data_IF_816325717434
#
_entry.id   IF_816325717434
#
_cell.length_a   1.000
_cell.length_b   1.000
_cell.length_c   1.000
_cell.angle_alpha   90.00
_cell.angle_beta   90.00
_cell.angle_gamma   90.00
#
_symmetry.space_group_name_H-M   'P 1'
#
loop_
_entity.id
_entity.type
_entity.pdbx_description
1 polymer ?
#
# COMPACT_ATOMS: atom_id res chain seq x y z
N UNK A 1 31.47 -10.25 36.14
CA UNK A 1 29.83 -10.85 36.47
C UNK A 1 29.68 -9.38 37.48
N UNK A 2 28.01 -9.19 36.98
CA UNK A 2 27.06 -8.09 36.77
C UNK A 2 27.11 -6.66 37.05
N UNK A 3 26.72 -6.41 35.21
CA UNK A 3 26.48 -5.24 35.08
C UNK A 3 25.17 -4.74 35.65
N UNK A 4 24.77 -3.95 36.49
CA UNK A 4 23.33 -3.61 37.35
C UNK A 4 22.97 -2.48 36.14
N UNK A 5 21.94 -2.76 35.58
CA UNK A 5 21.19 -2.01 34.93
C UNK A 5 20.00 -1.55 35.61
N UNK A 6 20.62 -0.36 36.44
CA UNK A 6 19.46 0.58 37.74
C UNK A 6 18.63 1.30 36.40
N UNK A 7 17.50 0.79 35.99
CA UNK A 7 16.82 1.61 35.03
C UNK A 7 16.04 2.58 36.76
N UNK A 8 16.57 3.63 36.60
CA UNK A 8 15.37 5.15 37.33
C UNK A 8 13.84 4.90 35.94
N UNK A 9 12.97 4.38 36.79
CA UNK A 9 11.44 4.82 36.23
C UNK A 9 11.41 6.13 35.76
N UNK A 10 12.05 7.32 34.48
CA UNK A 10 11.30 8.55 34.92
C UNK A 10 9.84 8.68 34.58
N UNK A 11 9.19 9.55 35.44
CA UNK A 11 7.41 9.59 35.07
C UNK A 11 7.65 10.05 33.54
N UNK A 12 8.75 10.82 33.09
CA UNK A 12 8.47 11.20 32.09
C UNK A 12 8.36 10.16 30.56
N UNK A 13 8.98 8.62 31.07
CA UNK A 13 8.87 7.56 30.09
C UNK A 13 7.84 6.63 30.03
N UNK A 14 7.41 6.97 31.49
CA UNK A 14 5.96 6.51 31.89
C UNK A 14 4.94 6.95 31.11
N UNK A 15 4.90 8.68 30.94
CA UNK A 15 3.77 9.29 30.49
C UNK A 15 4.12 8.89 28.81
N UNK A 16 5.12 8.76 28.54
CA UNK A 16 5.81 8.42 26.81
C UNK A 16 4.81 7.06 26.51
N UNK A 17 5.42 5.76 27.58
CA UNK A 17 4.79 4.35 27.05
C UNK A 17 3.27 4.59 27.09
N UNK A 18 2.70 5.22 27.81
CA UNK A 18 1.06 5.64 28.09
C UNK A 18 0.49 6.15 26.92
N UNK A 19 1.07 7.08 26.59
CA UNK A 19 0.99 8.25 25.63
C UNK A 19 1.16 7.01 23.87
N UNK A 20 2.66 6.32 23.94
CA UNK A 20 2.34 5.99 22.77
C UNK A 20 1.35 4.31 22.57
N UNK A 21 1.46 3.44 23.97
CA UNK A 21 -0.14 2.65 24.04
C UNK A 21 -1.18 3.29 23.19
N UNK A 22 -1.59 4.28 23.66
CA UNK A 22 -2.87 5.12 23.43
C UNK A 22 -2.77 5.24 21.61
N UNK A 23 -1.99 5.98 21.86
CA UNK A 23 -1.48 6.05 20.15
C UNK A 23 -1.74 4.36 19.30
N UNK A 24 -1.11 3.45 19.80
CA UNK A 24 -1.33 2.02 19.05
C UNK A 24 -2.54 1.84 19.01
N UNK A 25 -3.07 1.47 20.09
CA UNK A 25 -4.38 1.27 20.09
C UNK A 25 -5.48 2.15 18.91
N UNK A 26 -4.88 3.39 18.65
CA UNK A 26 -6.01 4.63 17.89
C UNK A 26 -5.71 4.00 16.63
N UNK A 27 -4.44 3.67 16.32
CA UNK A 27 -3.97 3.19 14.84
C UNK A 27 -4.34 1.91 14.75
N UNK A 28 -4.44 0.56 15.40
CA UNK A 28 -5.21 -0.55 15.54
C UNK A 28 -6.44 -0.43 15.57
N UNK A 29 -7.10 0.76 15.67
CA UNK A 29 -9.16 -0.02 15.86
C UNK A 29 -9.61 0.40 14.49
N UNK A 30 -9.07 0.74 13.24
CA UNK A 30 -9.35 0.72 11.79
C UNK A 30 -9.12 -1.07 11.76
N UNK A 31 -7.95 -1.38 11.81
CA UNK A 31 -7.34 -2.77 11.15
C UNK A 31 -8.26 -3.86 12.16
N UNK A 32 -8.56 -3.54 13.34
CA UNK A 32 -9.05 -4.17 13.77
C UNK A 32 -11.12 -4.62 13.69
N UNK A 33 -11.72 -3.56 12.96
CA UNK A 33 -12.56 -3.79 12.55
C UNK A 33 -12.60 -4.22 11.30
N UNK A 34 -11.94 -3.84 10.26
CA UNK A 34 -11.51 -4.58 9.35
C UNK A 34 -11.13 -6.55 9.49
N UNK A 35 -10.59 -6.68 10.32
CA UNK A 35 -10.08 -7.78 10.29
C UNK A 35 -11.82 -8.74 10.77
N UNK A 36 -12.46 -8.40 11.89
CA UNK A 36 -13.96 -8.42 12.47
C UNK A 36 -15.00 -8.39 11.44
N UNK A 37 -14.78 -7.90 10.49
CA UNK A 37 -15.74 -7.67 9.73
C UNK A 37 -15.83 -8.28 8.26
N UNK A 38 -14.38 -8.86 8.49
CA UNK A 38 -14.01 -9.92 7.45
C UNK A 38 -14.43 -11.51 7.75
N UNK A 39 -15.02 -11.81 9.27
CA UNK A 39 -15.19 -13.04 9.31
C UNK A 39 -16.98 -12.91 9.60
N UNK A 40 -17.38 -11.96 9.70
CA UNK A 40 -18.81 -11.87 10.21
C UNK A 40 -19.48 -11.97 9.57
N UNK A 41 -20.54 -12.71 9.52
CA UNK A 41 -21.84 -13.37 8.52
C UNK A 41 -22.26 -11.97 7.58
N UNK A 42 -22.54 -11.84 6.47
CA UNK A 42 -23.22 -10.84 5.72
C UNK A 42 -24.52 -10.65 6.42
N UNK A 43 -25.47 -11.35 7.41
CA UNK A 43 -26.84 -11.02 7.95
C UNK A 43 -26.32 -9.98 8.79
N UNK A 44 -25.07 -10.05 9.49
CA UNK A 44 -24.96 -9.21 10.75
C UNK A 44 -23.80 -8.07 10.47
N UNK A 45 -23.60 -7.78 9.44
CA UNK A 45 -23.04 -6.92 8.66
C UNK A 45 -23.98 -5.61 8.14
N UNK A 46 -25.32 -5.96 8.49
CA UNK A 46 -26.05 -4.59 7.97
C UNK A 46 -27.37 -4.60 9.28
N UNK A 47 -26.49 -4.93 10.17
CA UNK A 47 -27.27 -5.31 11.77
C UNK A 47 -27.32 -3.46 11.84
N UNK A 48 -28.51 -3.15 12.48
CA UNK A 48 -28.30 -1.93 13.61
C UNK A 48 -29.01 -2.68 14.58
N UNK A 49 -27.75 -2.22 15.97
CA UNK A 49 -26.47 -1.60 16.19
C UNK A 49 -25.38 -2.66 15.52
N UNK A 50 -24.52 -1.93 14.89
CA UNK A 50 -23.36 -2.48 14.67
C UNK A 50 -22.25 -3.13 15.88
N UNK A 51 -22.41 -4.58 15.23
CA UNK A 51 -21.64 -5.92 16.06
C UNK A 51 -20.43 -5.48 16.05
N UNK A 52 -19.72 -5.45 17.57
CA UNK A 52 -18.29 -5.41 17.03
C UNK A 52 -17.54 -6.58 17.68
N UNK A 53 -18.34 -7.70 18.12
CA UNK A 53 -17.82 -9.11 18.22
C UNK A 53 -18.66 -9.99 17.29
N UNK A 54 -18.74 -10.65 16.64
CA UNK A 54 -19.78 -11.88 15.42
C UNK A 54 -20.31 -12.58 16.28
N UNK A 55 -21.61 -12.99 16.45
CA UNK A 55 -21.71 -14.12 16.64
C UNK A 55 -21.26 -15.67 16.93
N UNK A 56 -21.02 -15.63 15.28
CA UNK A 56 -20.37 -16.92 14.54
C UNK A 56 -18.94 -16.36 13.87
N UNK A 57 -18.38 -17.03 14.17
CA UNK A 57 -17.48 -16.82 13.14
C UNK A 57 -16.86 -17.85 11.80
N UNK A 58 -17.74 -16.85 10.87
CA UNK A 58 -17.67 -17.58 9.52
C UNK A 58 -16.63 -17.10 8.15
N UNK A 59 -15.89 -18.69 7.91
CA UNK A 59 -14.90 -18.56 6.93
C UNK A 59 -15.24 -18.81 5.47
N UNK A 60 -16.54 -18.84 5.09
CA UNK A 60 -16.81 -19.29 4.09
C UNK A 60 -16.74 -18.16 2.67
N UNK A 61 -16.08 -16.90 3.25
CA UNK A 61 -15.82 -16.22 2.48
C UNK A 61 -14.40 -16.22 1.78
N UNK A 62 -14.09 -16.46 2.82
CA UNK A 62 -12.20 -16.99 2.36
C UNK A 62 -12.67 -17.93 1.70
N UNK A 63 -13.54 -19.14 1.83
CA UNK A 63 -13.20 -20.51 1.14
C UNK A 63 -14.02 -19.80 -0.35
N UNK A 64 -14.98 -19.11 -0.88
CA UNK A 64 -15.32 -18.35 -1.87
C UNK A 64 -13.98 -17.72 -2.37
N UNK A 65 -13.47 -16.91 -1.95
CA UNK A 65 -11.92 -16.08 -2.89
C UNK A 65 -10.88 -17.23 -2.98
N UNK A 66 -10.46 -18.06 -1.88
CA UNK A 66 -9.25 -18.58 -2.32
C UNK A 66 -9.25 -20.21 -2.63
N UNK A 67 -11.00 -20.65 -3.07
CA UNK A 67 -10.74 -22.36 -3.02
C UNK A 67 -11.66 -22.41 -4.51
N UNK A 68 -12.82 -21.27 -4.17
CA UNK A 68 -14.25 -21.30 -5.01
C UNK A 68 -13.67 -20.31 -6.28
N UNK A 69 -12.89 -19.45 -6.41
CA UNK A 69 -12.59 -18.61 -7.34
C UNK A 69 -13.17 -19.06 -8.60
N UNK A 70 -12.42 -20.23 -9.50
CA UNK A 70 -12.31 -20.59 -10.85
C UNK A 70 -14.04 -20.89 -11.12
N UNK A 71 -14.78 -21.17 -9.66
CA UNK A 71 -16.52 -21.54 -10.34
C UNK A 71 -17.13 -20.43 -11.24
N UNK A 72 -18.00 -20.98 -12.16
CA UNK A 72 -18.85 -20.00 -13.21
C UNK A 72 -19.44 -18.91 -12.08
N UNK A 73 -20.61 -19.14 -11.10
CA UNK A 73 -21.10 -18.42 -10.33
C UNK A 73 -20.24 -16.97 -9.23
N UNK A 74 -18.59 -17.57 -9.23
CA UNK A 74 -17.89 -16.77 -8.40
C UNK A 74 -17.37 -15.24 -9.39
N UNK A 75 -18.45 -15.16 -10.48
CA UNK A 75 -17.58 -13.66 -10.76
C UNK A 75 -17.00 -12.96 -9.95
N UNK A 76 -17.25 -12.02 -8.79
CA UNK A 76 -16.17 -10.95 -8.08
C UNK A 76 -15.01 -11.92 -7.50
N UNK A 77 -15.46 -13.22 -7.11
CA UNK A 77 -14.05 -13.76 -6.54
C UNK A 77 -12.82 -13.84 -7.98
N UNK A 78 -13.43 -14.77 -9.26
CA UNK A 78 -12.05 -14.21 -9.98
C UNK A 78 -11.90 -13.04 -10.49
N UNK A 79 -12.60 -11.87 -10.42
CA UNK A 79 -12.21 -10.90 -10.66
C UNK A 79 -11.34 -10.08 -9.44
N UNK A 80 -11.78 -10.65 -8.16
CA UNK A 80 -10.94 -9.73 -7.30
C UNK A 80 -9.39 -10.88 -7.67
N UNK A 81 -9.48 -12.18 -7.51
CA UNK A 81 -8.24 -12.81 -7.53
C UNK A 81 -7.12 -12.73 -8.59
N UNK A 82 -7.78 -12.02 -9.89
CA UNK A 82 -7.08 -11.85 -11.54
C UNK A 82 -6.35 -10.13 -11.07
N UNK A 83 -7.44 -9.58 -10.05
CA UNK A 83 -6.70 -7.70 -9.90
C UNK A 83 -5.73 -8.02 -8.80
N UNK A 84 -5.45 -9.11 -7.89
CA UNK A 84 -4.00 -9.28 -6.83
C UNK A 84 -3.08 -9.53 -7.48
N UNK A 85 -3.45 -10.19 -8.64
CA UNK A 85 -1.95 -11.01 -9.48
C UNK A 85 -1.71 -9.85 -10.56
N UNK A 86 -2.65 -8.95 -10.55
CA UNK A 86 -2.07 -7.31 -11.69
C UNK A 86 -1.64 -6.23 -11.00
N UNK A 87 -1.81 -6.36 -9.67
CA UNK A 87 -1.41 -5.46 -8.41
C UNK A 87 0.29 -6.09 -8.44
N UNK A 88 -0.03 -7.60 -7.69
CA UNK A 88 0.87 -8.30 -7.73
C UNK A 88 2.38 -7.82 -8.59
N UNK A 89 1.98 -8.11 -9.70
CA UNK A 89 3.22 -8.16 -10.73
C UNK A 89 3.53 -7.08 -11.43
N UNK A 90 2.38 -5.98 -11.06
CA UNK A 90 2.68 -4.23 -11.49
C UNK A 90 3.47 -3.60 -10.41
N UNK A 91 3.04 -4.34 -9.14
CA UNK A 91 4.15 -3.44 -8.02
C UNK A 91 5.57 -3.67 -7.98
N UNK A 92 6.08 -5.29 -8.13
CA UNK A 92 6.99 -5.99 -8.13
C UNK A 92 7.74 -5.36 -9.60
N UNK A 93 7.23 -5.03 -10.69
CA UNK A 93 8.05 -4.66 -11.94
C UNK A 93 8.42 -3.37 -11.48
N UNK A 94 7.32 -2.59 -11.10
CA UNK A 94 7.65 -1.03 -10.63
C UNK A 94 9.03 -1.18 -9.54
N UNK A 95 8.31 -2.18 -8.47
CA UNK A 95 10.07 -1.81 -7.80
C UNK A 95 11.12 -1.87 -7.89
N UNK A 96 11.26 -3.40 -8.89
CA UNK A 96 12.45 -3.71 -9.44
C UNK A 96 13.20 -2.43 -10.45
N UNK A 97 11.90 -2.17 -11.55
CA UNK A 97 12.48 -1.12 -12.08
C UNK A 97 13.29 0.60 -12.03
N UNK A 98 12.33 0.80 -10.37
CA UNK A 98 12.65 1.93 -9.48
C UNK A 98 13.65 1.60 -8.53
N UNK A 99 14.26 0.34 -8.31
CA UNK A 99 14.95 0.42 -7.13
C UNK A 99 16.56 0.56 -8.61
N UNK A 100 16.45 -0.41 -9.58
CA UNK A 100 17.57 -0.31 -10.07
C UNK A 100 17.50 0.96 -10.91
N UNK A 101 16.53 1.94 -11.93
CA UNK A 101 17.09 2.75 -12.16
C UNK A 101 17.13 3.96 -11.41
N UNK A 102 16.79 4.30 -10.08
CA UNK A 102 17.05 5.02 -9.03
C UNK A 102 18.36 4.89 -8.42
N UNK A 103 18.92 3.57 -8.20
CA UNK A 103 19.63 3.49 -7.60
C UNK A 103 21.15 3.89 -8.55
N UNK A 104 20.92 3.52 -9.74
CA UNK A 104 22.13 4.34 -10.37
C UNK A 104 22.13 5.63 -10.60
N UNK A 105 20.81 6.05 -10.69
CA UNK A 105 20.89 7.77 -10.59
C UNK A 105 21.41 8.35 -9.36
N UNK A 106 20.96 7.75 -8.73
CA UNK A 106 21.63 8.33 -7.15
C UNK A 106 23.20 7.96 -6.79
N UNK A 107 23.93 7.16 -7.43
CA UNK A 107 24.81 6.32 -7.55
C UNK A 107 25.95 7.65 -8.32
N UNK A 108 24.92 7.96 -9.38
CA UNK A 108 25.94 9.23 -10.57
C UNK A 108 25.85 10.33 -9.70
N UNK A 109 24.88 10.58 -9.14
CA UNK A 109 24.41 11.83 -8.20
C UNK A 109 25.62 12.17 -6.93
N UNK A 110 25.69 11.11 -6.49
CA UNK A 110 26.73 10.74 -5.04
C UNK A 110 27.88 10.76 -5.42
N UNK A 111 28.52 10.07 -6.40
CA UNK A 111 30.00 9.59 -6.84
C UNK A 111 30.04 10.13 -8.02
N UNK A 112 29.67 10.63 -8.69
CA UNK A 112 30.02 11.58 -10.26
C UNK A 112 30.02 12.63 -10.47
N UNK A 113 30.73 13.98 -10.76
CA UNK A 113 30.97 15.08 -10.89
C UNK A 113 30.03 15.41 -12.27
N UNK A 114 28.83 15.05 -12.11
CA UNK A 114 27.15 15.18 -13.14
C UNK A 114 27.12 17.16 -13.13
N UNK A 115 27.35 17.83 -14.41
CA UNK A 115 27.00 19.44 -14.13
C UNK A 115 25.59 19.60 -13.65
N UNK A 116 25.08 20.63 -13.34
CA UNK A 116 23.96 21.31 -12.92
C UNK A 116 23.36 20.16 -11.96
N UNK A 117 23.55 19.14 -10.91
CA UNK A 117 23.71 18.41 -10.15
C UNK A 117 22.35 19.14 -9.62
N UNK A 118 22.56 19.95 -8.85
CA UNK A 118 21.24 20.79 -8.03
C UNK A 118 20.13 21.11 -8.55
N UNK A 119 20.33 21.67 -9.56
CA UNK A 119 18.89 21.97 -10.71
C UNK A 119 18.28 20.89 -10.98
N UNK A 120 19.30 19.75 -11.50
CA UNK A 120 18.19 18.35 -11.84
C UNK A 120 17.49 17.47 -11.13
N UNK A 121 18.03 17.49 -9.18
CA UNK A 121 17.31 17.54 -8.62
C UNK A 121 16.42 18.04 -7.72
N UNK A 122 16.30 19.63 -8.34
CA UNK A 122 15.16 20.43 -7.80
C UNK A 122 13.97 20.07 -8.52
N UNK A 123 14.69 19.79 -9.78
CA UNK A 123 13.49 19.62 -11.53
C UNK A 123 12.77 18.55 -11.10
N UNK A 124 13.36 17.56 -10.40
CA UNK A 124 12.67 16.15 -10.03
C UNK A 124 11.81 16.15 -8.75
N UNK A 125 12.32 16.49 -7.65
CA UNK A 125 11.53 17.22 -6.90
C UNK A 125 10.61 17.81 -7.03
N UNK A 126 10.57 18.98 -7.96
CA UNK A 126 9.16 19.69 -8.41
C UNK A 126 8.56 18.77 -9.10
N UNK A 127 8.87 17.85 -10.19
CA UNK A 127 7.39 17.25 -10.68
C UNK A 127 6.80 16.22 -9.13
N UNK A 128 7.24 15.85 -8.26
CA UNK A 128 6.49 15.02 -7.40
C UNK A 128 5.57 15.85 -6.38
N UNK A 129 6.20 17.56 -6.73
CA UNK A 129 4.60 18.53 -5.81
C UNK A 129 3.89 18.89 -6.48
N UNK A 130 3.82 18.22 -7.91
CA UNK A 130 2.71 18.58 -8.98
C UNK A 130 1.26 17.99 -8.44
N UNK A 131 0.42 17.92 -8.60
CA UNK A 131 -0.98 17.24 -8.20
C UNK A 131 -1.31 16.12 -9.08
N UNK A 132 -1.20 15.16 -9.02
CA UNK A 132 -1.40 14.10 -9.92
C UNK A 132 -2.55 14.21 -10.68
N UNK A 133 -3.45 14.43 -10.22
CA UNK A 133 -4.85 14.89 -11.32
C UNK A 133 -4.99 15.87 -12.18
N UNK A 134 -3.16 16.37 -12.07
CA UNK A 134 -3.29 17.50 -13.60
C UNK A 134 -2.47 17.06 -14.16
N UNK A 135 -1.97 15.65 -14.42
CA UNK A 135 -0.76 14.89 -14.99
C UNK A 135 -1.79 14.10 -15.77
N UNK A 136 -2.87 12.87 -15.50
CA UNK A 136 -3.48 11.90 -15.24
C UNK A 136 -4.14 12.48 -16.81
N UNK A 137 -5.09 13.80 -17.23
CA UNK A 137 -5.44 13.68 -18.12
C UNK A 137 -4.42 13.74 -19.37
N UNK A 138 -3.43 14.45 -19.51
CA UNK A 138 -2.76 14.74 -20.55
C UNK A 138 -1.54 13.35 -20.80
N UNK A 139 -1.60 12.70 -19.61
CA UNK A 139 -0.75 10.92 -19.65
C UNK A 139 -1.34 10.70 -20.73
N UNK A 140 -2.98 10.26 -20.04
CA UNK A 140 -3.93 9.47 -20.59
C UNK A 140 -4.14 9.69 -22.24
N UNK A 141 -4.49 10.65 -22.61
CA UNK A 141 -3.96 10.74 -24.00
C UNK A 141 -3.18 10.68 -24.69
N UNK A 142 -2.11 10.97 -24.06
CA UNK A 142 -0.79 10.47 -24.82
C UNK A 142 -0.59 8.94 -24.97
N UNK A 143 -0.90 7.73 -23.87
CA UNK A 143 -0.55 6.28 -23.87
C UNK A 143 -2.07 6.44 -25.33
N UNK A 144 -3.01 6.70 -25.16
CA UNK A 144 -4.26 6.65 -26.11
C UNK A 144 -3.59 6.63 -27.33
N UNK A 145 -3.03 7.70 -27.74
CA UNK A 145 -2.41 7.92 -29.30
C UNK A 145 -1.41 7.25 -29.33
N UNK A 146 -0.78 6.68 -28.42
CA UNK A 146 0.31 5.28 -28.70
C UNK A 146 -0.06 4.35 -28.60
N UNK A 147 -1.95 3.70 -28.47
CA UNK A 147 -2.27 2.73 -28.57
C UNK A 147 -1.82 1.28 -27.34
N UNK A 148 -1.09 1.83 -26.43
CA UNK A 148 -0.87 1.38 -25.03
C UNK A 148 -1.67 1.33 -24.13
N UNK A 149 -3.64 1.91 -24.45
CA UNK A 149 -4.14 1.90 -23.87
C UNK A 149 -3.96 0.16 -23.12
N UNK A 150 -4.87 0.03 -21.75
CA UNK A 150 -5.04 -1.34 -21.43
C UNK A 150 -3.95 -2.12 -21.30
N UNK A 151 -3.10 -1.79 -20.70
CA UNK A 151 -1.86 -2.56 -20.85
C UNK A 151 -1.07 -2.61 -19.15
N UNK A 152 -1.31 -3.78 -18.55
CA UNK A 152 -0.23 -4.05 -17.20
C UNK A 152 1.12 -3.24 -17.40
N UNK A 153 2.09 -3.15 -18.95
CA UNK A 153 3.12 -2.77 -18.52
C UNK A 153 3.32 -1.44 -18.83
N UNK A 154 2.35 -0.78 -19.49
CA UNK A 154 2.19 0.86 -19.71
C UNK A 154 2.10 1.41 -17.81
N UNK A 155 1.21 0.24 -17.18
CA UNK A 155 1.34 1.12 -15.92
C UNK A 155 2.75 0.88 -15.16
N UNK A 156 3.08 -0.07 -15.38
CA UNK A 156 4.51 -0.29 -14.73
C UNK A 156 5.25 0.93 -15.27
N UNK A 157 5.12 1.42 -16.61
CA UNK A 157 6.23 2.19 -16.86
C UNK A 157 5.91 3.57 -16.43
N UNK A 158 4.71 3.93 -16.44
CA UNK A 158 4.10 5.43 -16.29
C UNK A 158 4.42 5.73 -14.53
N UNK A 159 4.25 4.66 -13.26
CA UNK A 159 4.44 4.53 -12.12
C UNK A 159 5.90 4.24 -11.64
N UNK A 160 6.67 4.57 -12.48
CA UNK A 160 8.47 4.60 -12.32
C UNK A 160 8.80 5.69 -12.45
N UNK A 161 8.14 6.58 -13.30
CA UNK A 161 8.87 7.88 -13.19
C UNK A 161 8.88 8.61 -11.95
#
# INVERSE_FOLDING_TARGET
MRAHIRRRFNISQLLLCIGLLFFLFYMLGPVYIMLVTSVTPEREQLAVPPVWLPSQIDFSQYLNILIYADRPENVAARGFVRSLLNTFLVASGVTFLSVTLGSLAAYAYARLKVPFRDKIVFLLLFTEMLPGVVIALPLYLTIRSLGLHDRLVTLMFLECS
#
